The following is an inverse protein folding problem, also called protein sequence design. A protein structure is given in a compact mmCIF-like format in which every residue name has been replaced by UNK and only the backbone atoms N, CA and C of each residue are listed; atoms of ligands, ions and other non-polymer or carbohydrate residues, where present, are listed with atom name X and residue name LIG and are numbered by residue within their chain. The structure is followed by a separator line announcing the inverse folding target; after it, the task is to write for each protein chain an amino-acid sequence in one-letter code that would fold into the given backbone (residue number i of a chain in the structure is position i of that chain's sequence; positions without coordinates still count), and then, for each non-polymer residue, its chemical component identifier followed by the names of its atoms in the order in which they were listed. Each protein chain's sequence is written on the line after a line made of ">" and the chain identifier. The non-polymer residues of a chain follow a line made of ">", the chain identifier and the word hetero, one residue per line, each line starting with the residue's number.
data_IF_187619273180
#
_entry.id   IF_187619273180
#
_cell.length_a   1.000
_cell.length_b   1.000
_cell.length_c   1.000
_cell.angle_alpha   90.00
_cell.angle_beta   90.00
_cell.angle_gamma   90.00
#
_symmetry.space_group_name_H-M   'P 1'
#
loop_
_entity.id
_entity.type
_entity.pdbx_description
1 polymer ?
#
# COMPACT_ATOMS: atom_id res chain seq x y z
N UNK A 1 1.68 17.78 -10.08
CA UNK A 1 2.06 18.17 -11.45
C UNK A 1 1.28 16.63 -12.29
N UNK A 2 2.35 16.11 -12.23
CA UNK A 2 2.41 14.78 -13.30
C UNK A 2 1.29 14.06 -13.24
N UNK A 3 0.77 13.97 -11.85
CA UNK A 3 -0.51 13.58 -11.67
C UNK A 3 -1.86 14.13 -12.13
N UNK A 4 -1.80 15.09 -12.54
CA UNK A 4 -3.04 16.04 -13.59
C UNK A 4 -2.72 15.73 -15.00
N UNK A 5 -1.27 15.52 -15.51
CA UNK A 5 -1.10 15.23 -16.78
C UNK A 5 -1.31 14.31 -16.77
N UNK A 6 -1.14 13.05 -16.40
CA UNK A 6 -1.34 11.56 -16.52
C UNK A 6 -2.90 11.45 -16.49
N UNK A 7 -3.98 11.98 -15.56
CA UNK A 7 -5.36 12.08 -15.58
C UNK A 7 -5.40 12.57 -17.02
N UNK A 8 -5.01 13.84 -17.68
CA UNK A 8 -5.80 14.25 -18.81
C UNK A 8 -5.37 13.82 -20.04
N UNK A 9 -4.33 13.29 -19.96
CA UNK A 9 -3.50 12.01 -21.36
C UNK A 9 -4.55 11.02 -21.09
N UNK A 10 -4.48 9.97 -19.91
CA UNK A 10 -5.80 8.90 -19.97
C UNK A 10 -7.22 9.54 -20.66
N UNK A 11 -7.23 10.42 -20.17
CA UNK A 11 -9.49 10.51 -20.88
C UNK A 11 -8.94 10.97 -22.11
N UNK A 12 -7.75 11.45 -22.47
CA UNK A 12 -7.78 11.44 -23.95
C UNK A 12 -7.58 10.20 -24.49
N UNK A 13 -7.05 9.44 -23.98
CA UNK A 13 -6.67 8.06 -24.67
C UNK A 13 -7.96 7.62 -24.74
N UNK A 14 -8.29 7.15 -23.81
CA UNK A 14 -10.21 6.79 -23.48
C UNK A 14 -10.98 7.32 -24.50
N UNK A 15 -10.98 8.72 -24.19
CA UNK A 15 -12.05 9.62 -25.23
C UNK A 15 -12.04 9.17 -26.70
N UNK A 16 -10.51 8.87 -27.38
CA UNK A 16 -10.29 8.61 -28.55
C UNK A 16 -10.68 6.82 -29.11
N UNK A 17 -10.10 6.06 -28.41
CA UNK A 17 -9.94 4.51 -28.39
C UNK A 17 -12.14 4.06 -27.98
N UNK A 18 -12.26 4.66 -27.28
CA UNK A 18 -13.73 4.06 -26.70
C UNK A 18 -14.92 4.92 -26.73
N UNK A 19 -14.46 6.38 -27.31
CA UNK A 19 -15.76 6.79 -27.79
C UNK A 19 -17.38 6.56 -28.62
N UNK A 20 -17.15 5.71 -28.83
CA UNK A 20 -18.36 4.86 -29.73
C UNK A 20 -19.03 3.77 -28.95
N UNK A 21 -18.49 3.93 -27.60
CA UNK A 21 -19.24 3.02 -26.83
C UNK A 21 -19.71 3.69 -25.27
N UNK A 22 -19.56 5.15 -25.76
CA UNK A 22 -20.36 5.90 -24.61
C UNK A 22 -21.35 6.61 -24.87
N UNK A 23 -22.58 6.44 -24.46
CA UNK A 23 -23.91 6.73 -24.63
C UNK A 23 -23.66 8.41 -24.78
N UNK A 24 -23.99 8.81 -26.31
CA UNK A 24 -23.89 10.12 -26.09
C UNK A 24 -25.70 10.81 -25.88
N UNK A 25 -26.09 12.04 -25.61
CA UNK A 25 -27.44 12.17 -25.05
C UNK A 25 -28.49 12.34 -26.31
N UNK A 26 -28.38 11.95 -27.33
CA UNK A 26 -28.92 12.36 -28.68
C UNK A 26 -29.40 10.99 -29.17
N UNK A 27 -30.54 10.54 -29.50
CA UNK A 27 -31.56 9.82 -29.77
C UNK A 27 -31.12 9.29 -31.10
N UNK A 28 -31.07 7.52 -30.91
CA UNK A 28 -31.06 6.83 -32.02
C UNK A 28 -30.26 5.29 -31.24
N UNK A 29 -31.00 4.34 -32.11
CA UNK A 29 -30.75 3.22 -31.52
C UNK A 29 -29.40 2.54 -31.23
N UNK A 30 -28.66 2.45 -31.10
CA UNK A 30 -27.14 1.73 -30.91
C UNK A 30 -26.92 1.24 -29.34
N UNK A 31 -26.83 0.20 -29.30
CA UNK A 31 -26.90 -0.32 -28.02
C UNK A 31 -25.26 0.19 -27.31
N UNK A 32 -25.39 1.83 -26.41
CA UNK A 32 -24.18 1.91 -25.85
C UNK A 32 -24.11 1.16 -24.49
N UNK A 33 -22.93 0.36 -24.41
CA UNK A 33 -22.94 -0.27 -23.36
C UNK A 33 -22.55 0.51 -22.08
N UNK A 34 -21.75 1.28 -22.26
CA UNK A 34 -21.61 2.44 -20.77
C UNK A 34 -22.21 3.62 -20.83
N UNK A 35 -22.93 3.93 -19.49
CA UNK A 35 -23.57 5.12 -19.29
C UNK A 35 -22.49 6.56 -18.57
N UNK A 36 -21.27 6.44 -18.76
CA UNK A 36 -20.25 7.13 -18.24
C UNK A 36 -18.69 6.72 -18.62
N UNK A 37 -18.10 7.77 -18.85
CA UNK A 37 -16.25 7.50 -18.52
C UNK A 37 -15.64 6.69 -17.44
N UNK A 38 -16.09 6.92 -16.09
CA UNK A 38 -15.83 6.27 -15.33
C UNK A 38 -16.61 4.69 -15.52
N UNK A 39 -17.33 4.52 -15.26
CA UNK A 39 -17.96 3.45 -15.77
C UNK A 39 -17.07 2.35 -16.59
N UNK A 40 -16.80 2.64 -17.75
CA UNK A 40 -16.24 2.39 -19.02
C UNK A 40 -14.66 2.00 -18.36
N UNK A 41 -13.78 2.88 -17.91
CA UNK A 41 -12.78 2.68 -16.81
C UNK A 41 -12.49 1.59 -16.01
N UNK A 42 -13.37 1.47 -15.13
CA UNK A 42 -13.63 0.51 -14.58
C UNK A 42 -13.77 -0.66 -15.18
N UNK A 43 -14.81 -0.94 -15.95
CA UNK A 43 -14.86 -2.52 -16.98
C UNK A 43 -13.86 -2.52 -17.37
N UNK A 44 -12.75 -1.92 -18.21
CA UNK A 44 -11.27 -1.85 -18.55
C UNK A 44 -10.31 -1.99 -17.65
N UNK A 45 -10.11 -1.44 -16.31
CA UNK A 45 -9.63 -2.27 -15.26
C UNK A 45 -9.57 -3.64 -14.64
N UNK A 46 -11.69 -3.95 -14.62
CA UNK A 46 -11.78 -5.54 -13.88
C UNK A 46 -11.40 -6.47 -15.78
N UNK A 47 -11.73 -5.95 -16.64
CA UNK A 47 -11.40 -7.16 -17.55
C UNK A 47 -9.56 -7.05 -17.68
N UNK A 48 -8.43 -5.98 -17.50
CA UNK A 48 -7.07 -6.21 -17.80
C UNK A 48 -6.16 -6.39 -16.39
N UNK A 49 -7.04 -6.24 -15.25
CA UNK A 49 -6.36 -6.60 -14.00
C UNK A 49 -5.34 -7.71 -14.19
N UNK A 50 -5.72 -8.98 -14.23
CA UNK A 50 -4.90 -9.90 -14.71
C UNK A 50 -3.55 -10.14 -15.25
N UNK A 51 -3.67 -9.20 -16.75
CA UNK A 51 -2.81 -9.20 -17.82
C UNK A 51 -1.59 -8.00 -16.89
N UNK A 52 -2.15 -6.70 -16.01
CA UNK A 52 -1.15 -5.67 -15.74
C UNK A 52 -0.75 -6.77 -14.63
N UNK A 53 -1.01 -7.53 -13.35
CA UNK A 53 -0.72 -7.86 -12.40
C UNK A 53 0.71 -9.39 -12.57
N UNK A 54 0.21 -10.06 -14.36
CA UNK A 54 1.26 -11.02 -14.15
C UNK A 54 2.48 -10.30 -15.17
N UNK A 55 2.21 -8.40 -15.62
CA UNK A 55 3.12 -8.29 -16.16
C UNK A 55 4.02 -7.37 -15.06
N UNK A 56 3.35 -7.06 -13.57
CA UNK A 56 4.38 -7.12 -12.78
C UNK A 56 5.17 -8.07 -12.47
N UNK A 57 4.23 -9.34 -11.52
CA UNK A 57 5.13 -10.38 -11.39
C UNK A 57 6.33 -10.52 -12.14
N UNK A 58 6.08 -10.55 -12.93
CA UNK A 58 7.54 -10.90 -14.36
C UNK A 58 8.55 -10.17 -14.21
N UNK A 59 8.12 -8.80 -13.66
CA UNK A 59 9.47 -7.49 -13.95
C UNK A 59 9.82 -7.58 -11.94
N UNK A 60 9.09 -8.23 -11.55
CA UNK A 60 9.55 -8.45 -9.95
C UNK A 60 10.28 -9.63 -9.69
N UNK A 61 10.68 -10.32 -11.16
CA UNK A 61 10.97 -11.79 -10.92
C UNK A 61 10.30 -12.79 -10.64
N UNK A 62 9.43 -12.64 -10.15
CA UNK A 62 8.36 -13.86 -9.71
C UNK A 62 7.95 -14.41 -10.41
N UNK A 63 8.75 -15.77 -10.52
CA UNK A 63 8.25 -16.42 -11.91
C UNK A 63 7.99 -17.63 -11.14
N UNK A 64 8.40 -17.76 -10.24
CA UNK A 64 7.90 -19.20 -8.84
C UNK A 64 6.04 -19.03 -8.56
N UNK A 65 5.84 -20.56 -7.84
CA UNK A 65 4.34 -20.45 -7.73
C UNK A 65 4.26 -19.83 -5.76
N UNK A 66 5.56 -19.58 -5.01
CA UNK A 66 6.25 -19.84 -3.89
C UNK A 66 6.00 -17.79 -3.63
N UNK A 67 4.79 -17.20 -2.50
CA UNK A 67 5.02 -16.10 -1.99
C UNK A 67 4.73 -16.54 -1.02
N UNK A 68 5.29 -15.98 0.39
CA UNK A 68 5.55 -15.74 1.67
C UNK A 68 4.80 -14.62 1.70
N UNK A 69 2.90 -14.95 1.88
CA UNK A 69 2.98 -13.71 2.58
C UNK A 69 2.64 -13.21 4.41
N UNK A 70 3.27 -12.61 3.78
CA UNK A 70 4.30 -12.07 5.06
C UNK A 70 3.28 -11.50 6.61
N UNK A 71 2.11 -12.34 6.12
CA UNK A 71 0.78 -11.97 7.65
C UNK A 71 1.49 -13.32 8.48
N UNK A 72 1.89 -12.67 9.66
CA UNK A 72 2.07 -13.32 10.23
C UNK A 72 1.10 -14.69 11.49
N UNK A 73 0.29 -14.46 10.50
CA UNK A 73 -1.31 -15.79 10.90
C UNK A 73 -0.52 -17.38 10.70
N UNK A 74 0.56 -17.55 11.56
CA UNK A 74 0.75 -18.94 11.29
C UNK A 74 -0.41 -19.88 11.95
N UNK A 75 -1.68 -19.43 11.54
CA UNK A 75 -2.72 -20.51 11.61
C UNK A 75 -2.32 -21.69 10.63
N UNK A 76 -1.82 -22.47 11.53
CA UNK A 76 -1.40 -24.07 11.25
C UNK A 76 -2.93 -24.69 10.88
N UNK A 77 -2.72 -24.75 9.28
CA UNK A 77 -3.35 -25.78 8.32
C UNK A 77 -2.54 -26.19 6.95
N UNK A 78 -2.17 -27.19 7.20
CA UNK A 78 -1.81 -27.73 5.89
C UNK A 78 -3.04 -27.84 4.74
N UNK A 79 -2.30 -27.31 3.77
CA UNK A 79 -3.30 -26.99 2.35
C UNK A 79 -3.93 -25.80 2.15
N UNK A 80 -2.85 -24.84 2.19
CA UNK A 80 -2.98 -23.47 1.64
C UNK A 80 -1.97 -23.24 0.79
N UNK A 81 -1.94 -23.60 -0.41
CA UNK A 81 -0.90 -23.43 -1.59
C UNK A 81 -1.61 -21.67 -1.19
N UNK A 82 -1.10 -20.98 -1.21
CA UNK A 82 -1.32 -19.22 -0.91
C UNK A 82 -0.07 -19.39 -2.74
N UNK A 83 -1.40 -19.75 -3.68
CA UNK A 83 -0.52 -19.07 -5.24
C UNK A 83 -0.45 -17.68 -5.28
N UNK A 84 0.48 -17.36 -5.87
CA UNK A 84 0.78 -15.65 -6.15
C UNK A 84 -0.32 -15.51 -7.73
N UNK A 85 -1.12 -16.54 -7.73
CA UNK A 85 -1.45 -16.72 -8.90
C UNK A 85 -3.05 -15.62 -8.77
N UNK A 86 -3.27 -15.60 -7.04
CA UNK A 86 -4.27 -14.86 -6.54
C UNK A 86 -4.04 -13.42 -7.28
N UNK A 87 -4.82 -12.53 -7.80
CA UNK A 87 -5.03 -11.47 -7.99
C UNK A 87 -4.98 -10.78 -6.79
N UNK A 88 -4.42 -10.05 -6.03
CA UNK A 88 -5.26 -9.10 -4.47
C UNK A 88 -5.91 -8.15 -5.03
N UNK A 89 -6.83 -8.42 -4.05
CA UNK A 89 -8.48 -7.73 -4.11
C UNK A 89 -8.44 -6.41 -3.38
N UNK A 90 -7.18 -6.08 -3.41
CA UNK A 90 -6.64 -4.47 -2.77
C UNK A 90 -7.74 -3.82 -3.85
N UNK A 91 -7.89 -3.65 -5.02
CA UNK A 91 -8.46 -2.73 -5.90
C UNK A 91 -9.80 -2.41 -5.62
N UNK A 92 -10.63 -3.66 -4.72
CA UNK A 92 -12.03 -3.00 -4.25
C UNK A 92 -11.90 -2.02 -2.98
N UNK A 93 -11.00 -2.40 -2.12
CA UNK A 93 -10.63 -1.25 -1.13
C UNK A 93 -10.55 0.14 -1.34
N UNK A 94 -11.03 1.20 -1.02
CA UNK A 94 -11.09 2.54 -0.97
C UNK A 94 -9.51 2.72 -0.79
N UNK A 95 -8.66 3.68 -1.71
CA UNK A 95 -7.26 4.08 -1.50
C UNK A 95 -6.96 4.62 -0.27
N UNK A 96 -7.76 5.31 0.28
CA UNK A 96 -7.08 5.96 2.19
C UNK A 96 -7.54 4.89 3.13
N UNK A 97 -8.19 3.72 2.76
CA UNK A 97 -7.77 2.48 3.93
C UNK A 97 -6.61 1.28 3.35
N UNK A 98 -6.41 1.76 2.29
CA UNK A 98 -4.93 1.22 1.72
C UNK A 98 -3.59 1.67 2.36
N UNK A 99 -3.86 2.99 2.20
CA UNK A 99 -2.58 3.84 2.64
C UNK A 99 -2.62 3.93 4.10
N UNK A 100 -3.82 4.05 4.60
CA UNK A 100 -3.74 3.66 6.42
C UNK A 100 -3.20 2.64 7.13
N UNK A 101 -3.27 1.68 5.89
CA UNK A 101 -2.63 -0.03 6.13
C UNK A 101 -1.47 0.18 5.94
N UNK A 102 -1.04 0.16 4.89
CA UNK A 102 0.55 0.66 4.55
C UNK A 102 1.13 1.81 5.52
N UNK A 103 0.90 2.85 6.03
CA UNK A 103 1.06 3.46 7.03
C UNK A 103 2.00 2.94 8.49
N UNK A 104 0.26 2.00 8.89
CA UNK A 104 0.34 1.46 9.93
C UNK A 104 1.81 0.07 9.93
N UNK A 105 1.63 -0.85 9.05
CA UNK A 105 2.24 -1.90 8.84
C UNK A 105 4.04 -1.14 8.77
N UNK A 106 4.54 0.06 8.27
CA UNK A 106 5.68 0.61 7.86
C UNK A 106 5.96 1.29 9.33
N UNK A 107 4.91 1.65 10.26
CA UNK A 107 5.37 2.45 11.53
C UNK A 107 5.65 1.27 12.22
N UNK A 108 4.96 0.18 12.42
CA UNK A 108 4.89 -0.92 13.50
C UNK A 108 6.27 -1.48 12.78
N UNK A 109 6.58 -1.62 12.13
CA UNK A 109 8.00 -2.39 11.37
C UNK A 109 8.91 -1.30 12.08
N UNK A 110 9.27 -0.26 11.70
CA UNK A 110 10.14 0.92 12.39
C UNK A 110 10.40 0.80 14.04
N UNK A 111 8.98 0.89 14.55
CA UNK A 111 8.54 1.07 15.70
C UNK A 111 9.69 -0.34 16.34
N UNK A 112 8.74 -1.53 15.87
CA UNK A 112 9.69 -2.67 16.36
C UNK A 112 11.74 -2.74 16.64
N UNK A 113 11.71 -2.25 15.20
CA UNK A 113 13.15 -2.07 15.15
C UNK A 113 13.92 -0.78 16.04
N UNK A 114 13.29 0.44 16.61
CA UNK A 114 13.49 0.95 17.54
C UNK A 114 13.08 0.55 18.69
N UNK A 115 12.47 0.01 18.87
CA UNK A 115 12.25 -0.51 20.42
C UNK A 115 13.37 -1.54 21.19
N UNK A 116 14.02 -2.53 20.21
CA UNK A 116 14.36 -3.66 20.52
C UNK A 116 15.85 -3.11 21.66
N UNK A 117 16.49 -1.70 20.64
CA UNK A 117 17.42 -1.60 21.57
C UNK A 117 17.17 -0.87 23.32
N UNK A 118 16.35 -0.32 23.41
CA UNK A 118 15.45 0.23 24.39
C UNK A 118 15.27 -0.85 25.15
N UNK A 119 14.92 -1.84 24.99
CA UNK A 119 14.23 -3.26 25.90
C UNK A 119 15.24 -3.48 26.24
N UNK A 120 16.70 -4.32 25.18
CA UNK A 120 17.67 -4.61 25.78
C UNK A 120 19.04 -3.71 26.60
N UNK A 121 19.03 -2.52 26.61
CA UNK A 121 19.46 -1.29 27.41
C UNK A 121 18.99 -1.42 28.40
N UNK A 122 17.45 -1.29 28.82
CA UNK A 122 16.86 -0.79 29.76
C UNK A 122 16.20 -2.25 30.52
N UNK A 123 16.54 -3.68 30.15
CA UNK A 123 16.34 -4.55 30.86
C UNK A 123 16.80 -4.60 32.44
N UNK A 124 18.17 -4.49 32.23
CA UNK A 124 18.95 -4.34 33.20
C UNK A 124 18.46 -3.21 34.76
N UNK A 125 17.37 -2.21 34.53
CA UNK A 125 17.21 -0.62 35.29
C UNK A 125 15.97 -2.01 35.96
N UNK A 126 15.40 -3.07 35.14
CA UNK A 126 14.04 -3.25 36.41
C UNK A 126 14.47 -4.37 37.28
N UNK A 127 15.51 -5.03 37.17
CA UNK A 127 16.07 -5.80 37.90
C UNK A 127 17.14 -5.17 39.17
N UNK A 128 17.88 -4.07 38.65
CA UNK A 128 18.63 -3.38 39.75
C UNK A 128 18.02 -2.33 39.99
N UNK A 129 17.15 -2.15 40.96
CA UNK A 129 16.45 -1.03 41.89
C UNK A 129 16.82 0.44 41.66
N UNK A 130 17.80 0.81 41.49
CA UNK A 130 17.83 2.19 41.33
C UNK A 130 19.68 2.24 40.16
N UNK A 131 20.23 2.18 39.62
CA UNK A 131 21.26 1.93 38.84
C UNK A 131 20.87 1.73 37.11
N UNK A 132 19.93 2.51 36.77
CA UNK A 132 19.63 2.60 35.07
C UNK A 132 20.90 3.27 34.55
N UNK A 133 21.66 2.50 33.50
CA UNK A 133 22.87 2.80 32.86
C UNK A 133 22.63 4.38 32.00
N UNK A 134 23.10 5.16 32.09
CA UNK A 134 22.97 5.97 31.29
C UNK A 134 22.07 5.78 29.60
N UNK A 135 23.30 4.69 29.70
CA UNK A 135 23.13 4.41 28.42
C UNK A 135 21.21 4.04 27.81
N UNK A 136 20.76 3.23 29.28
CA UNK A 136 19.29 3.69 28.86
C UNK A 136 18.37 4.25 28.64
N UNK A 137 18.57 5.50 29.37
CA UNK A 137 18.29 7.17 28.81
C UNK A 137 17.88 7.47 27.55
N UNK A 138 19.96 7.36 27.00
CA UNK A 138 20.17 7.64 26.02
C UNK A 138 19.12 6.96 24.66
N UNK A 139 19.14 5.87 24.96
CA UNK A 139 17.82 4.85 24.57
C UNK A 139 16.79 5.21 24.11
N UNK A 140 16.16 5.49 25.46
CA UNK A 140 14.63 5.83 25.65
C UNK A 140 14.30 7.42 25.02
N UNK A 141 15.55 8.18 24.72
CA UNK A 141 15.47 9.83 24.60
C UNK A 141 15.36 9.51 23.11
N UNK A 142 15.92 8.82 22.38
CA UNK A 142 16.04 8.32 20.73
C UNK A 142 15.11 7.61 20.15
N UNK A 143 14.21 6.91 21.45
CA UNK A 143 12.92 6.36 21.18
C UNK A 143 11.81 7.23 21.11
N UNK A 144 11.98 8.15 21.80
CA UNK A 144 11.09 9.33 22.09
C UNK A 144 11.02 10.05 21.32
N UNK A 145 12.21 10.75 20.54
CA UNK A 145 12.55 11.74 19.22
C UNK A 145 11.88 10.90 17.93
N UNK A 146 12.24 9.79 17.95
CA UNK A 146 11.29 8.95 16.83
C UNK A 146 10.13 8.81 16.80
N UNK A 147 9.17 8.43 18.13
CA UNK A 147 7.69 8.72 18.35
C UNK A 147 7.30 10.32 18.12
N UNK A 148 7.84 11.34 18.50
CA UNK A 148 7.45 12.48 18.06
C UNK A 148 7.77 13.01 16.73
N UNK A 149 9.00 12.74 16.31
CA UNK A 149 9.31 13.53 14.79
C UNK A 149 7.93 12.50 14.01
N UNK A 150 7.67 10.80 14.19
CA UNK A 150 6.92 10.06 13.72
C UNK A 150 5.38 10.67 13.75
N UNK A 151 5.13 10.96 14.87
CA UNK A 151 3.82 11.29 15.00
C UNK A 151 3.62 12.99 14.48
N UNK A 152 4.69 13.89 14.03
CA UNK A 152 4.40 14.95 12.96
C UNK A 152 4.23 14.93 11.81
N UNK A 153 3.61 15.08 10.94
CA UNK A 153 3.67 15.16 9.70
C UNK A 153 5.09 15.20 8.60
N UNK A 154 5.67 15.73 9.85
CA UNK A 154 7.29 15.60 9.02
C UNK A 154 7.97 14.41 8.79
N UNK A 155 8.32 13.43 9.78
CA UNK A 155 8.71 12.38 9.97
C UNK A 155 8.28 11.30 9.65
N UNK A 156 6.70 11.34 9.30
CA UNK A 156 5.97 9.53 9.24
C UNK A 156 6.06 9.96 7.82
N UNK A 157 6.68 9.73 6.92
CA UNK A 157 7.10 9.23 5.52
C UNK A 157 6.36 10.53 4.64
N UNK A 158 7.00 11.68 5.37
CA UNK A 158 6.41 13.14 4.59
C UNK A 158 7.17 13.63 2.95
N UNK A 159 8.66 13.02 3.46
CA UNK A 159 9.72 12.14 2.37
C UNK A 159 8.80 11.56 1.41
N UNK A 160 7.98 10.68 1.79
CA UNK A 160 7.87 9.82 0.50
C UNK A 160 6.59 10.43 -0.20
N UNK A 161 7.04 10.40 -2.06
CA UNK A 161 6.14 10.94 -2.84
C UNK A 161 4.29 10.92 -2.28
N UNK A 162 3.75 10.58 -1.60
CA UNK A 162 2.74 10.15 -1.52
C UNK A 162 2.31 10.94 -0.48
N UNK A 163 2.90 12.28 0.03
CA UNK A 163 2.23 13.13 1.17
C UNK A 163 1.91 14.18 -0.11
N UNK A 164 2.25 14.70 -0.69
CA UNK A 164 2.04 15.67 -2.13
C UNK A 164 1.29 15.40 -3.21
N UNK A 165 0.62 13.99 -2.91
CA UNK A 165 -0.49 13.52 -4.17
C UNK A 165 -1.90 14.75 -3.96
#
# INVERSE_FOLDING_TARGET
>A
EYTKDLELNLQKIFGKLFRKYIKKNISTEQHTLYSSLDELRESWWNTNKKYIWLAMKHGAGMNGTTCSSGSGDSSSGENQTNSCDDIPTIDLIPQYLRFLQEWVEHFCEQRQEKVKPVITNCKSCKESGNKCKTECKNKCEAYKNFIEEFCTAAGGTSGSPWSRR
#
